data_IF_357629276375
#
_entry.id   IF_357629276375
#
_cell.length_a   1.000
_cell.length_b   1.000
_cell.length_c   1.000
_cell.angle_alpha   90.00
_cell.angle_beta   90.00
_cell.angle_gamma   90.00
#
_symmetry.space_group_name_H-M   'P 1'
#
loop_
_entity.id
_entity.type
_entity.pdbx_description
1 polymer ?
#
# COMPACT_ATOMS: atom_id res chain seq x y z
N UNK A 1 35.07 36.66 -22.12
CA UNK A 1 34.96 36.63 -23.65
C UNK A 1 33.66 36.85 -24.54
N UNK A 2 33.85 37.97 -25.33
CA UNK A 2 32.82 38.65 -26.22
C UNK A 2 32.44 37.96 -26.58
N UNK A 3 31.40 37.57 -27.46
CA UNK A 3 30.65 36.39 -28.56
C UNK A 3 30.35 37.76 -29.55
N UNK A 4 31.08 37.04 -30.76
CA UNK A 4 30.56 38.27 -31.87
C UNK A 4 28.65 38.01 -32.57
N UNK A 5 28.32 39.06 -32.58
CA UNK A 5 26.73 39.40 -32.95
C UNK A 5 26.72 38.51 -33.95
N UNK A 6 27.51 37.72 -34.75
CA UNK A 6 26.90 37.24 -36.17
C UNK A 6 26.99 35.63 -35.39
N UNK A 7 27.62 35.18 -34.24
CA UNK A 7 27.30 33.73 -33.86
C UNK A 7 25.98 33.65 -33.60
N UNK A 8 26.13 35.13 -32.34
CA UNK A 8 24.57 34.71 -31.74
C UNK A 8 23.48 34.79 -32.49
N UNK A 9 23.79 35.31 -33.82
CA UNK A 9 22.45 35.41 -34.92
C UNK A 9 22.28 33.89 -35.63
N UNK A 10 23.25 33.29 -36.06
CA UNK A 10 23.70 32.03 -36.35
C UNK A 10 22.75 30.85 -35.52
N UNK A 11 23.26 31.17 -33.92
CA UNK A 11 22.29 30.36 -32.75
C UNK A 11 21.16 30.64 -33.10
N UNK A 12 20.73 32.05 -33.00
CA UNK A 12 19.34 32.30 -32.98
C UNK A 12 18.54 31.69 -34.38
N UNK A 13 19.33 32.14 -35.63
CA UNK A 13 18.82 31.42 -36.71
C UNK A 13 18.59 29.56 -36.27
N UNK A 14 19.29 28.73 -35.62
CA UNK A 14 19.11 27.60 -36.08
C UNK A 14 18.65 26.99 -35.13
N UNK A 15 18.39 28.01 -33.79
CA UNK A 15 17.16 27.66 -33.01
C UNK A 15 15.64 28.09 -33.18
N UNK A 16 15.56 28.95 -34.16
CA UNK A 16 14.08 28.98 -35.05
C UNK A 16 13.80 28.17 -35.70
N UNK A 17 14.93 28.13 -36.55
CA UNK A 17 14.77 26.47 -37.75
C UNK A 17 14.40 25.14 -37.07
N UNK A 18 14.66 24.79 -35.74
CA UNK A 18 14.72 24.17 -35.05
C UNK A 18 13.04 24.37 -34.28
N UNK A 19 12.40 25.30 -34.48
CA UNK A 19 11.06 25.82 -33.72
C UNK A 19 10.06 25.45 -34.81
N UNK A 20 10.49 25.61 -35.68
CA UNK A 20 9.35 25.57 -37.36
C UNK A 20 9.22 23.72 -37.59
N UNK A 21 9.61 22.38 -36.68
CA UNK A 21 9.26 21.57 -36.97
C UNK A 21 7.67 21.70 -36.88
N UNK A 22 6.53 21.34 -37.58
CA UNK A 22 4.93 21.20 -37.48
C UNK A 22 5.18 19.95 -36.23
N UNK A 23 4.72 20.49 -35.25
CA UNK A 23 4.04 19.76 -33.85
C UNK A 23 2.69 19.01 -35.06
N UNK A 24 3.13 17.83 -35.45
CA UNK A 24 2.21 17.00 -35.83
C UNK A 24 2.08 16.48 -34.59
N UNK A 25 0.46 16.82 -34.34
CA UNK A 25 0.28 16.00 -33.20
C UNK A 25 0.75 14.21 -33.35
N UNK A 26 2.16 13.73 -32.13
CA UNK A 26 1.51 12.51 -32.17
C UNK A 26 0.79 12.10 -31.72
N UNK A 27 -0.50 11.82 -32.23
CA UNK A 27 -1.16 10.54 -31.88
C UNK A 27 -0.21 9.50 -32.07
N UNK A 28 0.32 8.99 -31.11
CA UNK A 28 1.36 7.81 -30.53
C UNK A 28 2.39 7.99 -29.37
N UNK A 29 2.69 9.05 -28.77
CA UNK A 29 2.93 8.37 -27.27
C UNK A 29 2.19 7.77 -26.34
N UNK A 30 1.22 6.27 -26.43
CA UNK A 30 0.78 5.73 -25.68
C UNK A 30 1.55 5.10 -23.89
N UNK A 31 3.15 5.50 -24.08
CA UNK A 31 3.73 5.06 -23.20
C UNK A 31 5.12 5.90 -22.65
N UNK A 32 5.39 6.26 -21.49
CA UNK A 32 5.97 6.79 -20.81
C UNK A 32 6.87 5.97 -20.02
N UNK A 33 8.09 5.78 -20.40
CA UNK A 33 8.98 5.05 -19.36
C UNK A 33 10.53 6.02 -18.62
N UNK A 34 10.25 6.08 -17.12
CA UNK A 34 11.15 6.75 -16.75
C UNK A 34 11.71 5.53 -15.84
N UNK A 35 12.88 6.28 -15.00
CA UNK A 35 13.57 5.71 -14.17
C UNK A 35 14.58 6.46 -12.99
N UNK A 36 14.70 5.62 -11.63
CA UNK A 36 15.44 6.16 -11.13
C UNK A 36 16.42 4.96 -10.73
N UNK A 37 17.85 5.47 -10.00
CA UNK A 37 18.87 4.94 -9.51
C UNK A 37 19.22 5.23 -8.16
N UNK A 38 19.20 3.76 -7.41
CA UNK A 38 19.45 4.01 -5.52
C UNK A 38 20.94 3.16 -5.58
N UNK A 39 22.34 3.81 -4.93
CA UNK A 39 23.03 3.36 -4.94
C UNK A 39 23.38 3.36 -3.21
N UNK A 40 22.98 2.27 -2.48
CA UNK A 40 22.83 2.06 -0.68
C UNK A 40 24.85 1.66 -0.60
N UNK A 41 25.07 1.88 0.59
CA UNK A 41 25.99 2.28 0.96
C UNK A 41 25.99 2.33 2.65
N UNK A 42 26.61 0.72 3.48
CA UNK A 42 26.48 0.94 4.70
C UNK A 42 27.73 0.55 4.68
N UNK A 43 28.57 1.06 5.63
CA UNK A 43 29.92 0.48 6.24
C UNK A 43 29.89 0.69 7.72
N UNK A 44 29.90 -0.25 8.49
CA UNK A 44 30.17 -0.07 10.09
C UNK A 44 30.80 -0.93 10.77
N UNK A 45 30.91 -0.94 12.01
CA UNK A 45 32.45 -1.15 12.55
C UNK A 45 32.29 -2.64 13.19
N UNK A 46 31.24 -3.75 12.27
CA UNK A 46 31.02 -4.84 13.12
C UNK A 46 29.46 -5.16 13.93
N UNK A 47 29.12 -4.40 14.16
CA UNK A 47 28.43 -4.14 14.82
C UNK A 47 26.88 -5.05 14.24
N UNK A 48 26.54 -5.68 15.30
CA UNK A 48 25.06 -6.83 14.99
C UNK A 48 23.71 -6.14 14.59
N UNK A 49 23.52 -4.85 14.50
CA UNK A 49 22.51 -4.39 13.91
C UNK A 49 21.30 -3.57 12.75
N UNK A 50 22.56 -4.09 11.94
CA UNK A 50 21.90 -3.78 10.65
C UNK A 50 22.68 -4.02 9.63
N UNK A 51 22.15 -4.72 8.76
CA UNK A 51 23.41 -5.14 7.27
C UNK A 51 22.62 -5.08 6.20
N UNK A 52 22.97 -4.67 4.87
CA UNK A 52 23.31 -4.84 3.45
C UNK A 52 23.20 -6.38 3.07
N UNK A 53 23.53 -7.15 4.25
CA UNK A 53 24.41 -8.43 3.65
C UNK A 53 23.34 -9.40 5.72
N UNK A 54 22.18 -10.27 4.93
CA UNK A 54 21.38 -10.86 5.84
C UNK A 54 21.03 -10.63 6.88
N UNK A 55 19.49 -10.91 6.86
CA UNK A 55 18.63 -10.85 7.90
C UNK A 55 19.10 -12.23 8.40
N UNK A 56 19.58 -12.03 9.97
CA UNK A 56 20.04 -13.18 10.97
C UNK A 56 18.96 -14.22 11.10
N UNK A 57 17.91 -14.52 10.27
CA UNK A 57 16.91 -15.91 10.29
C UNK A 57 17.47 -17.38 9.83
N UNK A 58 18.65 -16.95 9.25
CA UNK A 58 19.48 -18.20 8.95
C UNK A 58 20.33 -18.91 9.73
N UNK A 59 20.28 -20.21 10.70
CA UNK A 59 21.63 -20.55 11.42
C UNK A 59 22.29 -20.76 10.29
N UNK A 60 24.03 -20.59 10.75
CA UNK A 60 25.22 -20.64 9.50
C UNK A 60 25.21 -20.16 9.28
N UNK A 61 24.60 -18.68 8.79
CA UNK A 61 25.39 -17.83 7.37
C UNK A 61 25.96 -16.89 8.03
N UNK A 62 27.41 -16.23 7.39
CA UNK A 62 27.94 -14.99 8.54
C UNK A 62 26.59 -13.70 8.57
N UNK A 63 27.30 -13.37 9.34
CA UNK A 63 26.70 -11.46 9.73
C UNK A 63 27.79 -10.25 9.64
N UNK A 64 27.42 -9.17 9.26
CA UNK A 64 28.10 -8.24 9.45
C UNK A 64 27.25 -7.01 8.98
N UNK A 65 27.69 -5.65 9.32
CA UNK A 65 27.39 -4.30 8.44
C UNK A 65 27.95 -3.46 7.62
N UNK A 66 28.08 -4.58 6.65
CA UNK A 66 29.21 -4.03 5.70
C UNK A 66 28.75 -4.28 4.32
N UNK A 67 28.12 -3.54 3.47
CA UNK A 67 27.48 -3.60 1.95
C UNK A 67 27.45 -2.91 1.34
N UNK A 68 26.93 -3.10 -0.33
CA UNK A 68 26.87 -2.20 -1.25
C UNK A 68 25.90 -2.20 -2.29
N UNK A 69 24.71 -1.95 -2.76
CA UNK A 69 23.87 -2.41 -4.14
C UNK A 69 23.08 -1.62 -4.61
N UNK A 70 22.84 -1.76 -5.85
CA UNK A 70 21.83 -0.83 -6.52
C UNK A 70 20.43 -1.12 -6.99
N UNK A 71 19.61 -0.61 -6.27
CA UNK A 71 18.43 -0.84 -7.03
C UNK A 71 17.77 0.41 -8.59
N UNK A 72 17.23 -0.08 -9.08
CA UNK A 72 16.65 0.63 -9.76
C UNK A 72 15.53 0.05 -10.51
N UNK A 73 14.56 1.61 -10.59
CA UNK A 73 13.43 1.57 -10.67
C UNK A 73 12.82 2.21 -12.05
N UNK A 74 12.29 0.95 -13.00
CA UNK A 74 11.27 1.84 -14.10
C UNK A 74 10.31 1.91 -13.75
N UNK A 75 9.41 3.63 -13.45
CA UNK A 75 8.27 3.72 -13.72
C UNK A 75 7.44 4.01 -15.17
N UNK A 76 6.38 3.42 -15.41
CA UNK A 76 6.22 3.14 -16.53
C UNK A 76 4.34 4.09 -16.21
N UNK A 77 4.04 4.86 -17.50
CA UNK A 77 3.00 5.75 -17.23
C UNK A 77 2.24 5.32 -18.83
N UNK A 78 1.15 5.08 -19.30
CA UNK A 78 0.71 4.59 -20.66
C UNK A 78 -0.77 5.15 -20.55
N UNK A 79 -1.42 6.10 -21.41
CA UNK A 79 -2.42 5.90 -22.00
C UNK A 79 -2.36 5.32 -23.00
N UNK A 80 -2.62 4.11 -22.80
CA UNK A 80 -3.92 3.04 -24.11
C UNK A 80 -4.84 4.28 -24.77
N UNK A 81 -5.91 5.18 -24.21
CA UNK A 81 -6.96 5.51 -25.03
C UNK A 81 -7.38 7.11 -24.08
N UNK A 82 -8.28 7.96 -24.43
CA UNK A 82 -8.44 9.05 -23.48
C UNK A 82 -9.15 8.29 -22.11
N UNK A 83 -9.59 7.36 -21.92
CA UNK A 83 -10.73 6.68 -20.87
C UNK A 83 -9.69 5.73 -20.01
N UNK A 84 -8.17 5.44 -20.14
CA UNK A 84 -7.37 4.43 -19.66
C UNK A 84 -6.17 4.84 -19.48
N UNK A 85 -5.44 4.49 -18.26
CA UNK A 85 -4.39 5.28 -17.75
C UNK A 85 -4.09 3.69 -16.73
N UNK A 86 -3.19 3.52 -17.65
CA UNK A 86 -1.88 2.22 -16.96
C UNK A 86 -0.34 3.02 -16.06
N UNK A 87 -0.49 2.76 -15.00
CA UNK A 87 0.81 3.31 -14.42
C UNK A 87 1.23 1.56 -13.74
N UNK A 88 2.60 1.75 -13.70
CA UNK A 88 3.42 0.47 -13.12
C UNK A 88 4.85 0.74 -12.82
N UNK A 89 5.61 0.28 -11.73
CA UNK A 89 7.20 0.12 -11.27
C UNK A 89 7.46 -0.62 -11.51
N UNK A 90 8.56 -0.86 -12.29
CA UNK A 90 9.40 -2.14 -12.75
C UNK A 90 10.94 -2.03 -11.69
N UNK A 91 11.09 -3.09 -10.63
CA UNK A 91 12.06 -2.34 -9.43
C UNK A 91 12.59 -3.61 -9.71
N UNK A 92 14.85 -3.52 -9.59
CA UNK A 92 14.87 -4.58 -8.85
C UNK A 92 15.30 -4.27 -7.85
N UNK A 93 15.75 -5.88 -6.94
CA UNK A 93 15.71 -5.56 -5.68
C UNK A 93 16.63 -7.11 -5.16
N UNK A 94 17.93 -6.73 -4.23
CA UNK A 94 18.90 -7.81 -4.17
C UNK A 94 18.15 -8.23 -2.62
N UNK A 95 18.65 -9.33 -2.47
CA UNK A 95 18.21 -10.07 -1.05
C UNK A 95 19.57 -9.91 -0.59
N UNK A 96 20.81 -10.24 -0.90
CA UNK A 96 22.11 -10.48 -0.15
C UNK A 96 23.48 -9.40 -1.36
N UNK A 97 24.16 -8.58 -0.42
CA UNK A 97 25.06 -8.00 -0.87
C UNK A 97 25.23 -7.92 -2.70
N UNK A 98 24.83 -7.48 -3.16
CA UNK A 98 24.30 -7.36 -4.48
C UNK A 98 26.01 -7.13 -5.48
N UNK A 99 26.51 -6.11 -4.92
CA UNK A 99 28.32 -5.60 -5.39
C UNK A 99 29.32 -7.00 -5.32
N UNK A 100 29.05 -7.71 -4.07
CA UNK A 100 30.01 -8.30 -3.71
C UNK A 100 29.63 -10.33 -4.32
N UNK A 101 28.64 -10.25 -4.96
CA UNK A 101 28.31 -11.82 -5.25
C UNK A 101 28.70 -11.34 -7.19
N UNK A 102 29.61 -11.78 -6.82
CA UNK A 102 30.79 -12.03 -8.10
C UNK A 102 30.37 -13.39 -9.04
N UNK A 103 29.55 -14.15 -8.97
CA UNK A 103 28.86 -15.43 -9.55
C UNK A 103 29.58 -16.60 -8.65
N UNK A 104 29.87 -16.48 -7.10
CA UNK A 104 31.04 -17.57 -6.49
C UNK A 104 30.30 -18.68 -6.12
N UNK A 105 30.30 -20.22 -6.08
CA UNK A 105 30.19 -21.43 -5.38
C UNK A 105 30.00 -21.17 -4.13
N UNK A 106 29.34 -20.18 -3.66
CA UNK A 106 29.08 -19.96 -2.01
C UNK A 106 28.74 -21.65 -1.39
N UNK A 107 28.86 -22.04 -0.51
CA UNK A 107 28.35 -23.08 0.32
C UNK A 107 26.86 -23.32 0.40
N UNK A 108 26.58 -24.75 0.40
CA UNK A 108 24.99 -24.84 0.66
C UNK A 108 24.23 -24.37 1.98
N UNK A 109 23.11 -24.00 1.53
CA UNK A 109 22.66 -23.87 2.97
C UNK A 109 22.40 -25.35 3.83
N UNK A 110 23.05 -25.36 5.24
CA UNK A 110 22.68 -26.71 5.95
C UNK A 110 21.51 -26.61 6.35
N UNK A 111 20.59 -25.84 6.61
CA UNK A 111 19.23 -26.23 6.70
C UNK A 111 18.43 -26.57 5.60
N UNK A 112 18.96 -27.22 4.77
CA UNK A 112 18.25 -27.83 3.22
C UNK A 112 19.47 -28.75 2.76
N UNK A 113 20.46 -29.63 3.82
CA UNK A 113 20.62 -30.76 3.26
C UNK A 113 20.47 -32.35 4.21
N UNK A 114 20.52 -33.11 2.81
CA UNK A 114 20.22 -34.36 3.50
C UNK A 114 20.93 -35.47 2.64
N UNK A 115 22.24 -35.68 3.29
CA UNK A 115 22.49 -36.04 4.70
C UNK A 115 23.29 -33.99 4.74
N UNK A 116 23.81 -33.73 5.86
CA UNK A 116 24.36 -32.74 6.17
C UNK A 116 25.86 -32.84 5.39
N UNK A 117 26.95 -31.95 4.78
CA UNK A 117 28.25 -31.90 4.61
C UNK A 117 28.65 -32.92 3.37
N UNK A 118 27.50 -33.00 2.36
CA UNK A 118 28.08 -33.42 1.30
C UNK A 118 28.47 -32.50 -0.11
N UNK A 119 28.94 -33.05 -1.15
CA UNK A 119 30.10 -31.63 -2.15
C UNK A 119 29.17 -31.70 -2.82
N UNK A 120 28.88 -30.74 -3.47
CA UNK A 120 28.39 -29.62 -4.36
C UNK A 120 28.46 -30.25 -5.98
N UNK A 121 26.95 -31.17 -6.07
CA UNK A 121 26.77 -31.20 -7.12
C UNK A 121 26.09 -30.56 -8.27
N UNK A 122 25.96 -29.66 -8.87
CA UNK A 122 25.09 -29.10 -10.07
C UNK A 122 24.05 -28.52 -9.66
N UNK A 123 23.81 -27.39 -8.96
CA UNK A 123 22.98 -26.77 -9.57
C UNK A 123 22.46 -25.89 -7.85
N UNK A 124 22.44 -26.52 -6.68
CA UNK A 124 21.91 -26.32 -5.56
C UNK A 124 22.63 -25.10 -4.15
N UNK A 125 23.71 -24.99 -4.85
CA UNK A 125 25.14 -23.88 -4.00
C UNK A 125 25.14 -22.08 -5.06
N UNK A 126 25.88 -21.83 -4.15
CA UNK A 126 26.44 -20.34 -4.67
C UNK A 126 25.35 -19.38 -5.41
N UNK A 127 25.40 -19.08 -6.39
CA UNK A 127 24.47 -18.08 -7.52
C UNK A 127 23.30 -18.88 -7.70
N UNK A 128 23.32 -20.16 -7.66
CA UNK A 128 21.76 -21.21 -7.79
C UNK A 128 21.17 -20.76 -6.50
N UNK A 129 21.38 -20.00 -5.25
CA UNK A 129 20.75 -19.89 -4.42
C UNK A 129 19.33 -19.16 -4.59
N UNK A 130 18.12 -19.46 -4.37
CA UNK A 130 17.11 -17.76 -4.28
C UNK A 130 17.89 -16.59 -3.74
N UNK A 131 18.15 -16.70 -2.73
CA UNK A 131 18.86 -16.17 -2.16
C UNK A 131 20.11 -14.67 -2.53
N UNK A 132 20.88 -15.32 -3.40
CA UNK A 132 21.60 -15.13 -4.29
C UNK A 132 21.49 -14.22 -5.40
N UNK A 133 20.00 -14.55 -5.90
CA UNK A 133 19.15 -14.22 -6.91
C UNK A 133 19.00 -12.32 -7.14
N UNK A 134 19.26 -12.11 -8.04
CA UNK A 134 19.10 -10.30 -7.94
C UNK A 134 17.55 -10.31 -9.35
N UNK A 135 16.52 -10.00 -8.09
CA UNK A 135 15.24 -10.48 -8.62
C UNK A 135 14.72 -8.86 -9.49
N UNK A 136 14.00 -8.72 -10.37
CA UNK A 136 13.30 -7.86 -10.53
C UNK A 136 11.91 -8.19 -10.60
N UNK A 137 10.99 -7.18 -9.72
CA UNK A 137 9.72 -7.51 -9.93
C UNK A 137 8.71 -6.48 -10.50
N UNK A 138 7.48 -6.57 -11.12
CA UNK A 138 6.68 -5.69 -11.77
C UNK A 138 5.92 -5.64 -10.01
N UNK A 139 6.02 -4.33 -9.90
CA UNK A 139 5.13 -3.63 -9.01
C UNK A 139 4.12 -2.17 -8.98
N UNK A 140 3.38 -2.01 -8.34
CA UNK A 140 2.43 -0.58 -8.48
C UNK A 140 1.31 -0.90 -10.09
N UNK A 141 1.42 -1.89 -10.22
CA UNK A 141 0.56 -1.77 -11.58
C UNK A 141 -0.89 -1.22 -11.36
N UNK A 142 -1.43 -0.44 -11.93
CA UNK A 142 -2.40 0.46 -11.54
C UNK A 142 -3.18 0.08 -13.08
N UNK A 143 -4.09 0.17 -13.47
CA UNK A 143 -5.29 0.44 -13.84
C UNK A 143 -6.19 1.38 -13.90
N UNK A 144 -6.86 2.31 -14.59
CA UNK A 144 -7.72 3.61 -13.93
C UNK A 144 -8.79 3.78 -15.20
N UNK A 145 -9.64 3.19 -15.38
CA UNK A 145 -10.91 3.63 -16.56
C UNK A 145 -11.76 4.76 -16.16
N UNK A 146 -12.17 5.67 -16.72
CA UNK A 146 -13.09 7.21 -16.74
C UNK A 146 -13.90 6.78 -17.75
N UNK A 147 -14.99 6.26 -17.66
CA UNK A 147 -15.84 5.80 -18.46
C UNK A 147 -16.58 6.99 -18.97
N UNK A 148 -16.35 8.07 -18.22
CA UNK A 148 -17.60 9.03 -18.54
C UNK A 148 -19.09 9.01 -18.45
N UNK A 149 -19.66 8.15 -17.64
CA UNK A 149 -20.85 7.65 -16.62
C UNK A 149 -21.78 8.94 -15.80
N UNK A 150 -22.60 9.04 -15.56
CA UNK A 150 -23.22 9.94 -14.58
C UNK A 150 -23.04 9.58 -13.42
N UNK A 151 -22.52 8.35 -12.81
CA UNK A 151 -22.57 7.72 -11.36
C UNK A 151 -21.26 7.30 -11.27
N UNK A 152 -20.23 7.32 -12.71
CA UNK A 152 -19.29 6.41 -12.16
C UNK A 152 -17.87 7.69 -13.18
N UNK A 153 -17.23 8.00 -11.96
CA UNK A 153 -15.98 8.77 -12.75
C UNK A 153 -15.07 8.32 -12.93
N UNK A 154 -14.33 7.47 -11.95
CA UNK A 154 -13.40 6.20 -12.13
C UNK A 154 -13.18 4.93 -11.80
N UNK A 155 -13.50 3.74 -12.11
CA UNK A 155 -13.38 2.32 -12.07
C UNK A 155 -11.29 2.49 -12.14
N UNK A 156 -10.59 1.80 -10.89
CA UNK A 156 -9.31 1.84 -10.34
C UNK A 156 -8.80 0.02 -10.78
N UNK A 157 -8.45 -0.41 -11.44
CA UNK A 157 -7.73 -1.84 -10.75
C UNK A 157 -6.07 -2.03 -10.21
N UNK A 158 -6.00 -2.51 -9.42
CA UNK A 158 -4.71 -2.90 -8.99
C UNK A 158 -4.29 -1.98 -7.78
N UNK A 159 -2.57 -1.65 -8.12
CA UNK A 159 -1.95 -1.08 -6.80
C UNK A 159 -2.71 0.44 -6.20
N UNK A 160 -2.95 0.40 -4.83
CA UNK A 160 -2.99 1.98 -4.48
C UNK A 160 -2.66 2.03 -2.99
N UNK A 161 -2.25 3.26 -3.14
CA UNK A 161 -1.76 3.42 -1.44
C UNK A 161 -2.72 3.89 -0.49
N UNK A 162 -4.17 3.28 -0.96
CA UNK A 162 -5.13 3.73 -0.05
C UNK A 162 -5.84 4.75 0.46
N UNK A 163 -4.62 6.11 0.46
CA UNK A 163 -4.99 7.37 0.82
C UNK A 163 -6.18 8.20 0.53
N UNK A 164 -7.29 7.67 -0.52
CA UNK A 164 -8.42 8.32 -0.54
C UNK A 164 -9.07 7.87 0.75
N UNK A 165 -9.24 7.03 1.16
CA UNK A 165 -10.06 6.20 2.67
C UNK A 165 -9.39 7.21 3.66
N UNK A 166 -10.20 7.52 4.72
CA UNK A 166 -9.91 7.61 6.03
C UNK A 166 -9.20 6.94 6.94
N UNK A 167 -8.15 7.68 7.59
CA UNK A 167 -7.10 7.25 8.48
C UNK A 167 -7.25 5.76 9.41
N UNK A 168 -8.79 6.50 10.28
CA UNK A 168 -9.68 5.76 10.87
C UNK A 168 -10.19 4.25 10.57
N UNK A 169 -10.47 4.37 9.33
CA UNK A 169 -11.55 3.14 8.48
C UNK A 169 -9.71 2.36 7.90
N UNK A 170 -10.42 2.50 6.50
CA UNK A 170 -9.01 1.91 5.71
C UNK A 170 -8.18 3.10 5.26
N UNK A 171 -6.55 2.96 5.83
CA UNK A 171 -5.90 3.76 6.02
C UNK A 171 -5.03 3.89 4.88
N UNK A 172 -4.54 4.98 4.43
CA UNK A 172 -2.78 5.33 3.54
C UNK A 172 -1.93 4.56 4.27
N UNK A 173 -1.40 2.91 3.07
CA UNK A 173 -0.19 2.75 3.49
C UNK A 173 0.93 3.39 2.41
N UNK A 174 1.96 3.58 2.87
CA UNK A 174 3.57 3.60 2.10
C UNK A 174 4.25 2.57 2.59
N UNK A 175 4.59 1.65 1.71
CA UNK A 175 5.49 0.77 2.20
C UNK A 175 7.11 1.29 0.93
N UNK A 176 8.28 1.84 1.11
CA UNK A 176 9.19 2.29 0.38
C UNK A 176 9.78 0.95 -0.19
N UNK A 177 9.84 -0.35 0.69
CA UNK A 177 10.31 -1.54 0.65
C UNK A 177 9.48 -2.96 0.41
N UNK A 178 8.01 -2.66 0.25
CA UNK A 178 6.84 -3.63 0.12
C UNK A 178 6.19 -2.86 -1.14
N UNK A 179 5.12 -4.36 -1.51
CA UNK A 179 4.16 -3.61 -2.48
C UNK A 179 2.63 -3.02 -1.74
N UNK A 180 2.42 -1.93 -2.39
CA UNK A 180 1.34 -1.32 -2.23
C UNK A 180 0.35 -2.19 -2.13
N UNK A 181 -0.90 -2.30 -1.68
CA UNK A 181 -2.30 -2.73 -1.38
C UNK A 181 -2.97 -3.18 -2.96
N UNK A 182 -3.21 -4.38 -3.08
CA UNK A 182 -4.03 -4.26 -4.46
C UNK A 182 -5.93 -4.51 -4.37
N UNK A 183 -6.33 -3.52 -5.41
CA UNK A 183 -7.79 -3.11 -4.86
C UNK A 183 -8.11 -2.78 -5.83
N UNK A 184 -9.79 -3.07 -5.88
CA UNK A 184 -10.57 -2.79 -7.52
C UNK A 184 -11.40 -1.65 -6.15
N UNK A 185 -11.17 -0.41 -7.25
CA UNK A 185 -12.17 0.93 -6.06
C UNK A 185 -12.75 1.20 -7.77
N UNK A 186 -13.69 1.83 -7.11
CA UNK A 186 -15.37 2.89 -7.90
C UNK A 186 -15.40 3.71 -6.77
N UNK A 187 -15.32 5.13 -8.18
CA UNK A 187 -15.21 6.89 -7.45
C UNK A 187 -16.69 7.25 -8.37
N UNK A 188 -17.23 7.59 -7.68
CA UNK A 188 -18.46 8.62 -8.43
C UNK A 188 -19.54 9.47 -7.91
N UNK A 189 -20.44 10.20 -8.10
CA UNK A 189 -21.08 11.42 -7.79
C UNK A 189 -22.67 10.20 -7.56
N UNK A 190 -23.37 10.88 -6.81
CA UNK A 190 -25.14 10.63 -6.95
C UNK A 190 -25.85 11.51 -6.98
N UNK A 191 -26.43 11.38 -7.89
CA UNK A 191 -27.84 12.71 -8.55
C UNK A 191 -27.29 14.09 -8.38
N UNK A 192 -26.87 14.91 -7.34
CA UNK A 192 -26.41 16.51 -8.11
C UNK A 192 -25.16 16.28 -7.84
N UNK A 193 -24.46 15.29 -7.72
CA UNK A 193 -22.72 15.08 -7.33
C UNK A 193 -22.53 16.00 -5.89
N UNK A 194 -23.31 16.24 -5.22
CA UNK A 194 -23.34 17.40 -4.15
C UNK A 194 -22.87 16.01 -3.25
N UNK A 195 -23.51 14.57 -3.23
CA UNK A 195 -23.23 13.13 -2.63
C UNK A 195 -22.23 12.62 -3.94
N UNK A 196 -21.00 12.42 -3.36
CA UNK A 196 -20.19 11.32 -4.00
C UNK A 196 -19.57 9.86 -2.99
N UNK A 197 -19.27 8.98 -3.76
CA UNK A 197 -19.09 7.74 -3.26
C UNK A 197 -17.65 6.94 -3.44
N UNK A 198 -16.88 6.28 -2.68
CA UNK A 198 -15.73 5.69 -2.45
C UNK A 198 -16.06 4.48 -2.45
N UNK A 199 -16.12 2.91 -3.03
CA UNK A 199 -15.81 2.11 -3.11
C UNK A 199 -15.01 1.50 -3.17
N UNK A 200 -14.89 0.56 -2.73
CA UNK A 200 -13.25 -0.37 -2.47
C UNK A 200 -13.66 -1.80 -1.81
N UNK A 201 -13.03 -3.26 -2.81
CA UNK A 201 -12.22 -4.02 -2.34
C UNK A 201 -11.06 -4.41 -2.36
N UNK A 202 -10.44 -4.56 -1.37
CA UNK A 202 -8.84 -4.62 -0.92
C UNK A 202 -8.49 -6.67 -1.04
N UNK A 203 -8.21 -7.10 -1.88
CA UNK A 203 -7.26 -8.80 -1.70
C UNK A 203 -6.19 -8.48 -0.12
N UNK A 204 -7.31 -9.28 0.41
CA UNK A 204 -6.38 -9.25 2.11
C UNK A 204 -4.75 -9.59 1.85
N UNK A 205 -4.16 -8.58 2.19
CA UNK A 205 -2.61 -8.92 1.77
C UNK A 205 -2.49 -9.42 3.36
N UNK A 206 -1.07 -10.63 2.77
CA UNK A 206 -0.25 -11.49 3.72
C UNK A 206 0.26 -10.41 5.00
N UNK A 207 0.38 -9.48 5.09
CA UNK A 207 0.42 -8.28 5.80
C UNK A 207 -0.31 -8.41 6.76
N UNK A 208 -1.93 -8.69 6.67
CA UNK A 208 -2.78 -8.69 7.42
C UNK A 208 -3.16 -9.83 7.85
N UNK A 209 -2.78 -10.64 7.63
CA UNK A 209 -2.32 -12.20 7.50
C UNK A 209 -2.61 -12.12 9.33
N UNK A 210 -3.82 -13.29 9.42
CA UNK A 210 -4.16 -12.94 11.04
C UNK A 210 -3.37 -13.22 11.80
N UNK A 211 -3.88 -14.03 12.80
CA UNK A 211 -3.39 -14.70 14.52
C UNK A 211 -1.92 -15.54 13.42
N UNK A 212 -0.79 -14.85 14.37
CA UNK A 212 0.56 -15.97 13.63
C UNK A 212 0.89 -15.29 12.32
N UNK A 213 0.66 -14.52 11.68
CA UNK A 213 0.99 -14.30 9.82
C UNK A 213 0.81 -15.52 9.11
N UNK A 214 -0.06 -16.34 9.61
CA UNK A 214 -0.84 -17.37 8.42
C UNK A 214 -1.61 -16.63 8.37
N UNK A 215 -1.65 -17.34 6.38
CA UNK A 215 -3.18 -16.94 5.37
C UNK A 215 -4.06 -17.42 5.65
N UNK A 216 -4.28 -18.64 6.63
CA UNK A 216 -5.38 -19.98 6.46
C UNK A 216 -5.36 -20.11 5.12
N UNK A 217 -6.33 -20.75 4.76
CA UNK A 217 -7.22 -20.94 3.69
C UNK A 217 -7.55 -19.93 2.78
N UNK A 218 -6.79 -20.26 1.33
CA UNK A 218 -7.07 -19.08 0.35
C UNK A 218 -8.31 -18.94 0.28
N UNK A 219 -9.34 -18.25 0.22
CA UNK A 219 -10.70 -18.18 -0.05
C UNK A 219 -11.17 -16.74 -0.80
N UNK A 220 -11.90 -16.52 -1.70
CA UNK A 220 -11.84 -15.52 -2.43
C UNK A 220 -12.57 -14.60 -1.83
N UNK A 221 -13.50 -15.12 -0.85
CA UNK A 221 -14.38 -13.98 0.15
C UNK A 221 -13.25 -13.33 0.96
N UNK A 222 -11.60 -13.42 1.04
CA UNK A 222 -10.51 -12.76 1.97
C UNK A 222 -10.50 -11.53 1.15
N UNK A 223 -11.39 -10.52 2.10
CA UNK A 223 -10.76 -8.94 1.77
C UNK A 223 -11.28 -7.92 2.67
N UNK A 224 -10.63 -6.85 2.64
CA UNK A 224 -11.33 -5.52 2.90
C UNK A 224 -12.48 -5.03 2.05
N UNK A 225 -13.33 -4.77 2.42
CA UNK A 225 -14.22 -3.85 1.72
C UNK A 225 -14.49 -2.41 2.39
N UNK A 226 -14.79 -1.95 2.09
CA UNK A 226 -14.76 0.11 2.06
C UNK A 226 -15.85 0.45 1.49
N UNK A 227 -16.58 1.35 2.19
CA UNK A 227 -17.56 2.46 1.75
C UNK A 227 -17.24 3.68 2.18
N UNK A 228 -17.15 4.93 1.57
CA UNK A 228 -17.16 5.97 2.06
C UNK A 228 -18.48 7.08 1.52
N UNK A 229 -19.09 7.45 1.73
CA UNK A 229 -20.11 8.31 1.23
C UNK A 229 -19.99 10.00 1.81
N UNK A 230 -19.65 10.97 0.89
CA UNK A 230 -19.65 12.72 1.03
C UNK A 230 -20.46 13.16 0.83
N UNK A 231 -21.22 13.82 1.76
CA UNK A 231 -21.91 15.12 1.21
C UNK A 231 -21.68 16.32 1.59
N UNK A 232 -21.38 17.39 0.47
CA UNK A 232 -21.31 19.19 0.57
C UNK A 232 -22.53 19.22 0.27
N UNK A 233 -23.00 19.30 1.29
CA UNK A 233 -24.96 20.32 0.43
C UNK A 233 -24.70 21.70 0.40
N UNK A 234 -23.60 22.14 1.02
CA UNK A 234 -23.18 23.73 1.29
C UNK A 234 -21.69 24.04 1.37
N UNK A 235 -21.19 25.12 1.28
CA UNK A 235 -19.81 25.47 1.87
C UNK A 235 -19.64 25.78 3.31
N UNK A 236 -20.50 25.65 3.83
CA UNK A 236 -20.44 25.89 5.67
C UNK A 236 -20.66 24.41 6.05
N UNK A 237 -20.81 23.01 5.03
CA UNK A 237 -21.50 22.49 6.27
C UNK A 237 -20.80 20.73 5.66
N UNK A 238 -20.54 20.00 6.02
CA UNK A 238 -20.16 18.50 5.08
C UNK A 238 -20.18 17.74 5.80
N UNK A 239 -20.74 16.30 5.53
CA UNK A 239 -20.65 15.25 5.88
C UNK A 239 -20.15 13.99 5.27
N UNK A 240 -19.40 13.23 5.96
CA UNK A 240 -18.69 11.92 5.67
C UNK A 240 -19.37 10.91 6.54
N UNK A 241 -19.86 10.04 5.92
CA UNK A 241 -20.09 8.59 6.17
C UNK A 241 -19.15 7.19 5.72
N UNK A 242 -18.56 6.81 6.88
CA UNK A 242 -17.77 5.52 6.26
C UNK A 242 -18.44 4.41 7.31
N UNK A 243 -17.96 3.48 6.22
CA UNK A 243 -18.07 1.89 6.78
C UNK A 243 -17.04 0.99 6.13
N UNK A 244 -16.16 0.22 6.92
CA UNK A 244 -15.21 -0.73 6.85
C UNK A 244 -15.72 -2.49 7.15
N UNK A 245 -15.56 -3.34 5.78
CA UNK A 245 -15.73 -4.52 6.69
C UNK A 245 -14.52 -5.56 6.16
N UNK A 246 -13.41 -6.02 7.53
CA UNK A 246 -12.30 -6.42 6.91
C UNK A 246 -12.98 -8.23 7.48
N UNK A 247 -12.54 -9.19 6.58
CA UNK A 247 -13.07 -10.47 6.99
C UNK A 247 -12.11 -11.39 5.85
N UNK A 248 -11.72 -12.30 7.19
CA UNK A 248 -11.06 -14.30 6.81
C UNK A 248 -11.63 -14.89 6.87
N UNK A 249 -11.39 -15.85 6.18
CA UNK A 249 -12.57 -17.25 5.76
C UNK A 249 -11.63 -18.38 5.86
N UNK A 250 -11.92 -19.48 6.70
CA UNK A 250 -11.65 -21.13 6.72
C UNK A 250 -12.60 -21.84 5.80
N UNK A 251 -12.35 -22.53 4.99
CA UNK A 251 -12.76 -24.03 4.74
C UNK A 251 -13.23 -24.43 6.27
N UNK A 252 -14.83 -24.21 6.41
CA UNK A 252 -15.58 -25.28 7.47
C UNK A 252 -15.02 -26.64 7.85
N UNK A 253 -14.40 -27.03 9.08
CA UNK A 253 -14.06 -28.37 9.17
C UNK A 253 -14.80 -29.56 9.27
N UNK A 254 -16.04 -28.94 9.01
CA UNK A 254 -17.60 -29.79 9.08
C UNK A 254 -18.09 -30.09 7.09
N UNK A 255 -16.93 -29.37 6.43
CA UNK A 255 -17.32 -29.73 4.95
C UNK A 255 -16.49 -30.78 4.59
N UNK A 256 -17.19 -31.91 4.69
CA UNK A 256 -17.19 -33.54 4.65
C UNK A 256 -16.80 -33.51 2.91
N UNK A 257 -16.90 -32.76 1.62
CA UNK A 257 -16.54 -32.46 0.68
C UNK A 257 -17.93 -33.38 -0.09
N UNK A 258 -18.42 -33.40 0.50
CA UNK A 258 -19.92 -33.68 -0.27
C UNK A 258 -21.24 -32.94 -0.54
N UNK A 259 -20.84 -31.77 0.08
CA UNK A 259 -21.66 -30.72 -0.77
C UNK A 259 -20.89 -30.30 -2.23
N UNK A 260 -21.50 -31.47 -3.22
CA UNK A 260 -21.24 -31.70 -4.98
C UNK A 260 -20.51 -30.21 -5.42
N UNK A 261 -19.51 -30.89 -6.21
CA UNK A 261 -18.84 -29.78 -6.89
C UNK A 261 -19.03 -28.67 -7.52
N UNK A 262 -20.56 -28.59 -7.64
CA UNK A 262 -21.62 -27.28 -7.68
C UNK A 262 -22.23 -26.63 -6.51
N UNK A 263 -21.83 -26.60 -6.00
CA UNK A 263 -22.37 -25.90 -4.12
C UNK A 263 -21.08 -25.22 -3.37
N UNK A 264 -20.29 -25.36 -4.20
CA UNK A 264 -19.40 -24.73 -3.04
C UNK A 264 -19.02 -25.07 -2.06
N UNK A 265 -18.25 -24.56 -0.89
CA UNK A 265 -17.47 -25.01 0.17
C UNK A 265 -18.32 -24.37 1.18
N UNK A 266 -18.47 -24.82 2.66
CA UNK A 266 -18.61 -24.57 3.62
C UNK A 266 -17.70 -23.14 4.22
N UNK A 267 -17.83 -21.99 4.70
CA UNK A 267 -16.84 -21.34 4.85
C UNK A 267 -17.25 -20.49 6.23
N UNK A 268 -16.30 -20.52 7.34
CA UNK A 268 -16.09 -20.08 8.92
C UNK A 268 -15.34 -19.01 8.81
N UNK A 269 -15.86 -18.11 9.62
CA UNK A 269 -15.27 -16.99 9.70
C UNK A 269 -13.68 -16.89 11.01
N UNK A 270 -12.37 -16.75 10.59
CA UNK A 270 -11.58 -16.97 11.26
C UNK A 270 -11.24 -15.42 12.15
N UNK A 271 -11.41 -14.18 11.35
CA UNK A 271 -12.05 -13.19 11.84
C UNK A 271 -12.56 -12.10 11.12
N UNK A 272 -13.02 -11.16 11.73
CA UNK A 272 -13.69 -10.04 10.92
C UNK A 272 -13.46 -8.60 12.21
N UNK A 273 -13.51 -7.69 11.33
CA UNK A 273 -13.49 -6.15 12.09
C UNK A 273 -14.38 -5.21 10.81
N UNK A 274 -15.92 -4.90 11.62
CA UNK A 274 -16.73 -4.29 11.16
C UNK A 274 -16.25 -2.86 11.92
N UNK A 275 -16.07 -1.30 11.01
CA UNK A 275 -16.12 -0.20 11.82
C UNK A 275 -16.67 0.92 10.94
N UNK A 276 -17.56 1.36 11.71
CA UNK A 276 -18.78 2.19 10.91
C UNK A 276 -18.57 3.81 11.68
N UNK A 277 -18.36 5.05 10.86
CA UNK A 277 -17.79 6.04 11.14
C UNK A 277 -18.45 7.18 10.38
N UNK A 278 -18.99 8.65 11.02
CA UNK A 278 -19.03 9.45 10.49
C UNK A 278 -18.27 10.66 10.95
N UNK A 279 -18.03 11.68 9.92
CA UNK A 279 -17.13 12.99 10.38
C UNK A 279 -18.62 13.81 9.85
N UNK A 280 -18.20 15.36 10.36
CA UNK A 280 -18.96 16.49 9.88
C UNK A 280 -17.55 17.68 10.04
N UNK A 281 -17.95 18.68 9.46
CA UNK A 281 -17.84 19.97 9.38
C UNK A 281 -18.38 20.59 9.33
N UNK A 282 -18.40 21.92 10.54
CA UNK A 282 -19.18 22.96 10.25
C UNK A 282 -18.27 24.53 9.81
N UNK A 283 -18.47 25.48 8.69
CA UNK A 283 -17.34 26.28 8.16
C UNK A 283 -17.79 27.63 8.45
N UNK A 284 -18.14 28.14 8.86
CA UNK A 284 -19.03 29.64 9.28
C UNK A 284 -18.22 30.31 8.76
N UNK A 285 -16.95 30.63 8.85
CA UNK A 285 -16.46 31.48 7.99
C UNK A 285 -14.96 31.43 8.02
N UNK A 286 -13.81 32.00 7.20
CA UNK A 286 -12.37 31.39 7.24
C UNK A 286 -11.49 31.57 8.44
N UNK A 287 -11.87 32.32 9.31
CA UNK A 287 -11.78 32.42 11.09
C UNK A 287 -12.08 31.63 11.77
N UNK A 288 -13.30 30.25 11.45
CA UNK A 288 -13.90 29.67 12.88
C UNK A 288 -13.99 28.07 11.67
N UNK A 289 -13.22 26.99 12.10
CA UNK A 289 -13.76 25.66 11.42
C UNK A 289 -14.19 25.04 12.81
N UNK A 290 -15.03 24.08 12.53
CA UNK A 290 -15.07 23.06 13.33
C UNK A 290 -15.14 21.61 12.78
N UNK A 291 -14.78 20.36 13.53
CA UNK A 291 -14.57 19.48 12.86
C UNK A 291 -14.58 18.51 14.09
N UNK A 292 -15.93 17.28 13.57
CA UNK A 292 -16.02 16.27 14.46
C UNK A 292 -15.51 15.13 13.71
N UNK A 293 -15.62 14.01 14.37
CA UNK A 293 -15.56 12.59 13.92
C UNK A 293 -15.93 11.85 15.15
N UNK A 294 -16.80 10.63 14.72
CA UNK A 294 -16.74 9.28 15.30
C UNK A 294 -16.66 8.12 15.20
N UNK A 295 -16.45 6.94 15.34
CA UNK A 295 -16.29 6.04 15.08
C UNK A 295 -16.59 4.90 15.84
N UNK A 296 -17.06 3.57 15.29
CA UNK A 296 -17.46 2.63 16.63
C UNK A 296 -17.11 1.17 15.72
N UNK A 297 -15.59 0.77 16.26
CA UNK A 297 -15.51 -0.56 15.87
C UNK A 297 -16.21 -2.03 16.42
N UNK A 298 -15.88 -3.08 15.73
CA UNK A 298 -15.92 -4.56 16.51
C UNK A 298 -15.43 -5.32 15.39
N UNK A 299 -14.55 -6.37 16.35
CA UNK A 299 -13.88 -7.42 15.98
C UNK A 299 -14.33 -8.39 16.77
N UNK A 300 -14.35 -9.51 16.27
CA UNK A 300 -14.51 -11.16 16.36
C UNK A 300 -13.32 -12.23 15.88
N UNK A 301 -12.20 -12.50 16.26
CA UNK A 301 -11.69 -13.21 15.96
C UNK A 301 -11.94 -14.64 16.94
N UNK A 302 -12.15 -15.75 15.86
CA UNK A 302 -12.56 -17.24 16.32
C UNK A 302 -11.77 -17.91 17.06
N UNK A 303 -11.84 -18.37 18.57
CA UNK A 303 -11.02 -18.85 19.33
C UNK A 303 -10.64 -20.34 18.86
N UNK A 304 -11.26 -21.05 18.12
CA UNK A 304 -10.92 -21.85 17.69
C UNK A 304 -9.60 -22.03 16.15
N UNK A 305 -9.64 -20.92 15.91
CA UNK A 305 -8.65 -20.95 14.34
C UNK A 305 -7.79 -20.00 14.63
N UNK A 306 -8.04 -19.34 15.36
CA UNK A 306 -6.92 -17.99 16.25
C UNK A 306 -6.76 -18.23 17.67
N UNK A 307 -4.87 -18.01 18.18
CA UNK A 307 -4.63 -18.33 19.49
C UNK A 307 -5.31 -17.08 20.09
N UNK A 308 -5.86 -17.06 21.18
CA UNK A 308 -7.11 -16.68 22.37
C UNK A 308 -5.64 -15.47 23.36
N UNK A 309 -4.38 -15.73 22.85
CA UNK A 309 -3.36 -14.90 23.26
C UNK A 309 -1.51 -15.40 22.58
N UNK A 310 -1.76 -13.86 22.12
CA UNK A 310 0.20 -14.00 20.92
C UNK A 310 1.32 -14.01 21.94
N UNK A 311 1.32 -14.58 23.74
CA UNK A 311 2.17 -14.23 23.99
C UNK A 311 3.45 -13.56 24.33
N UNK A 312 4.55 -13.66 24.67
CA UNK A 312 5.33 -12.31 24.20
C UNK A 312 6.44 -12.31 22.64
N UNK A 313 5.81 -13.33 22.10
CA UNK A 313 6.57 -13.57 20.87
C UNK A 313 5.45 -13.21 19.44
N UNK A 314 4.52 -12.49 19.86
CA UNK A 314 3.42 -12.56 18.46
C UNK A 314 2.93 -11.23 18.56
N UNK A 315 2.81 -10.37 17.51
CA UNK A 315 2.29 -9.50 17.27
C UNK A 315 1.10 -9.64 16.15
N UNK A 316 0.21 -9.40 16.39
CA UNK A 316 -1.06 -9.40 15.38
C UNK A 316 -1.77 -8.76 15.27
N UNK A 317 -2.14 -8.03 13.45
CA UNK A 317 -2.86 -7.23 13.36
C UNK A 317 -4.43 -7.10 14.10
N UNK A 318 -4.69 -8.51 14.41
CA UNK A 318 -6.52 -8.54 14.21
C UNK A 318 -6.24 -9.11 16.08
N UNK A 319 -6.46 -8.19 17.09
CA UNK A 319 -7.22 -8.47 18.35
C UNK A 319 -7.75 -9.62 18.54
N UNK A 320 -7.54 -10.55 19.85
CA UNK A 320 -7.50 -11.70 20.14
C UNK A 320 -9.89 -11.49 20.47
N UNK A 321 -10.44 -12.42 20.24
CA UNK A 321 -11.40 -12.61 20.87
C UNK A 321 -12.72 -11.78 19.97
N UNK A 322 -13.67 -11.25 21.13
CA UNK A 322 -14.48 -10.29 20.29
C UNK A 322 -14.52 -9.06 21.52
N UNK A 323 -13.99 -8.09 20.70
CA UNK A 323 -13.81 -6.64 20.96
C UNK A 323 -14.78 -5.56 20.44
N UNK A 324 -15.09 -4.70 20.61
CA UNK A 324 -15.82 -3.26 20.51
C UNK A 324 -15.85 -2.03 21.43
N UNK A 325 -15.27 -1.05 20.56
CA UNK A 325 -14.85 0.52 20.92
C UNK A 325 -15.54 1.30 20.08
N UNK A 326 -15.66 2.37 21.22
CA UNK A 326 -15.91 3.87 20.19
C UNK A 326 -14.41 4.34 19.85
N UNK A 327 -14.68 5.60 19.23
CA UNK A 327 -13.56 7.04 18.62
C UNK A 327 -14.16 8.02 18.95
N UNK A 328 -13.85 9.45 19.11
CA UNK A 328 -14.26 10.71 18.98
C UNK A 328 -13.08 11.27 18.90
N UNK A 329 -13.37 12.48 18.22
CA UNK A 329 -12.35 13.06 17.85
C UNK A 329 -13.20 14.57 17.65
N UNK A 330 -12.74 15.88 18.08
CA UNK A 330 -13.39 17.22 17.65
C UNK A 330 -11.67 17.91 17.77
N UNK A 331 -11.99 18.82 16.88
CA UNK A 331 -11.02 19.95 16.37
C UNK A 331 -11.54 21.21 15.98
N UNK A 332 -10.94 22.45 16.62
CA UNK A 332 -11.25 23.92 16.78
C UNK A 332 -10.70 24.66 16.30
N UNK A 333 -10.41 25.03 14.85
CA UNK A 333 -9.58 25.70 13.92
C UNK A 333 -9.92 27.45 14.72
N UNK A 334 -8.74 28.06 14.76
CA UNK A 334 -9.39 30.01 15.06
C UNK A 334 -8.44 30.18 14.33
N UNK A 335 -8.19 30.88 13.09
CA UNK A 335 -7.77 31.24 12.10
C UNK A 335 -7.43 33.06 12.23
N UNK A 336 -6.19 33.31 12.35
CA UNK A 336 -6.02 34.56 12.53
C UNK A 336 -7.15 35.47 13.13
N UNK A 337 -7.74 35.31 14.13
CA UNK A 337 -8.93 35.94 14.87
C UNK A 337 -8.78 37.52 15.74
N UNK A 338 -7.46 37.89 15.63
CA UNK A 338 -6.87 39.06 15.73
C UNK A 338 -6.50 39.69 14.71
N UNK A 339 -6.56 39.08 13.46
CA UNK A 339 -5.62 39.88 12.21
C UNK A 339 -4.11 40.13 12.31
N UNK A 340 -3.75 39.52 13.10
CA UNK A 340 -1.74 39.41 13.46
C UNK A 340 -1.33 38.47 12.81
N UNK A 341 -2.25 37.72 12.03
CA UNK A 341 -1.54 36.03 12.05
C UNK A 341 -1.31 35.27 12.36
N UNK A 342 -2.01 35.13 13.73
CA UNK A 342 -1.79 33.92 15.13
C UNK A 342 -2.78 32.95 14.28
N UNK A 343 -2.64 31.70 14.88
CA UNK A 343 -3.73 30.75 14.63
C UNK A 343 -3.82 29.90 15.83
N UNK A 344 -5.11 29.40 16.16
CA UNK A 344 -4.96 28.71 17.37
C UNK A 344 -5.82 26.90 16.73
N UNK A 345 -5.41 25.54 16.98
CA UNK A 345 -5.95 24.60 17.23
C UNK A 345 -6.23 24.21 18.64
N UNK A 346 -7.52 23.67 18.84
CA UNK A 346 -7.56 22.83 19.92
C UNK A 346 -7.84 21.31 19.15
N UNK A 347 -7.51 20.57 19.74
CA UNK A 347 -7.97 18.73 19.54
C UNK A 347 -8.40 18.40 20.59
N UNK A 348 -9.70 17.41 20.52
CA UNK A 348 -9.98 16.32 22.12
C UNK A 348 -9.74 15.16 21.12
N UNK A 349 -9.62 14.30 21.67
CA UNK A 349 -9.56 12.91 21.20
C UNK A 349 -9.66 11.95 22.61
N UNK A 350 -10.80 10.62 22.07
CA UNK A 350 -10.55 9.57 22.85
C UNK A 350 -10.95 8.54 21.76
N UNK A 351 -9.61 7.73 22.19
CA UNK A 351 -9.97 6.55 21.47
C UNK A 351 -10.22 5.03 22.28
N UNK A 352 -10.79 4.34 22.57
CA UNK A 352 -11.07 3.22 23.12
C UNK A 352 -10.35 2.36 23.07
N UNK A 353 -9.79 1.57 23.96
CA UNK A 353 -8.50 0.58 24.52
C UNK A 353 -8.84 -0.18 23.44
N UNK A 354 -9.79 -0.62 23.05
CA UNK A 354 -10.48 -1.81 22.78
C UNK A 354 -10.96 -1.48 20.83
N UNK A 355 -10.77 -0.14 20.25
CA UNK A 355 -11.14 0.39 18.99
C UNK A 355 -10.20 -0.36 17.91
N UNK A 356 -10.28 -1.17 17.06
CA UNK A 356 -9.20 -1.76 15.87
C UNK A 356 -9.98 -1.32 14.95
N UNK A 357 -9.44 -1.22 13.69
CA UNK A 357 -9.11 -1.26 12.43
C UNK A 357 -8.18 -2.16 12.28
N UNK A 358 -8.58 -2.91 11.05
CA UNK A 358 -7.06 -3.69 10.77
C UNK A 358 -6.12 -3.34 9.28
N UNK A 359 -7.04 -2.14 8.61
CA UNK A 359 -6.49 -1.16 7.90
C UNK A 359 -6.30 -0.35 8.16
N UNK A 360 -6.45 0.39 9.30
CA UNK A 360 -5.78 1.52 9.62
C UNK A 360 -4.48 1.97 9.49
N UNK A 361 -4.25 3.19 9.35
CA UNK A 361 -3.15 4.15 9.32
C UNK A 361 -2.29 4.25 10.64
N UNK A 362 -3.36 4.12 11.37
CA UNK A 362 -3.43 4.75 12.98
C UNK A 362 -3.87 3.63 13.87
N UNK A 363 -3.15 2.51 14.15
CA UNK A 363 -3.46 1.38 14.73
C UNK A 363 -3.09 1.93 16.32
#
# INVERSE_FOLDING_TARGET
>A
MRFNRGLTIALLACCAALASMPARAVDGQTMIITGEDYTKWLWGNQHTDGSVYNFTTVPGEGYGDNGQGTEIDLLIASHPSKNIEVTARLQSRFNQNQWTNYGGFGGRNPALENPPGGDCIGGDCGEFDPRSNEYIKMRGLTARFTPGFKWLDAATIGSSDLGMFDPYTIGKIRYIDRDNAKAVLFQGPLGSRKLTYDLIRVSLPRLFAGPNFNTGDYAGQDGAYGLQLKLNPSSLFDITGMYERVRDVEVSARDTGNNGLDNGRDLTSRFKNDVYGAKFGIHPSSKFDLRGLYYYSTADANPKLTPTSFGLSGFSPALAGKVSDPLYKANVDLNDPFGVGLSFNLEYFNIGAQYTSILAARR
#
